data_IF_487689659068
#
_entry.id   IF_487689659068
#
_cell.length_a   1.000
_cell.length_b   1.000
_cell.length_c   1.000
_cell.angle_alpha   90.00
_cell.angle_beta   90.00
_cell.angle_gamma   90.00
#
_symmetry.space_group_name_H-M   'P 1'
#
loop_
_entity.id
_entity.type
_entity.pdbx_description
1 polymer ?
#
# COMPACT_ATOMS: atom_id res chain seq x y z
N UNK A 1 8.24 11.42 -14.17
CA UNK A 1 6.84 10.71 -14.99
C UNK A 1 7.50 10.86 -16.16
N UNK A 2 7.29 12.30 -17.04
CA UNK A 2 7.39 12.61 -18.63
C UNK A 2 8.39 11.69 -19.04
N UNK A 3 9.74 11.82 -18.35
CA UNK A 3 11.23 10.84 -19.39
C UNK A 3 10.51 9.57 -18.92
N UNK A 4 10.22 8.76 -18.44
CA UNK A 4 9.32 7.36 -18.07
C UNK A 4 8.61 6.87 -18.99
N UNK A 5 7.41 7.69 -19.08
CA UNK A 5 6.74 8.33 -19.90
C UNK A 5 7.18 7.76 -21.66
N UNK A 6 8.09 8.46 -21.66
CA UNK A 6 8.89 8.40 -23.18
C UNK A 6 9.62 7.61 -23.70
N UNK A 7 10.22 7.02 -22.76
CA UNK A 7 11.12 5.53 -23.01
C UNK A 7 10.25 4.56 -22.96
N UNK A 8 9.29 4.07 -22.59
CA UNK A 8 8.82 3.12 -22.92
C UNK A 8 7.77 3.23 -23.85
N UNK A 9 7.45 4.75 -24.80
CA UNK A 9 6.34 4.48 -25.22
C UNK A 9 7.06 4.37 -27.08
N UNK A 10 8.17 4.80 -26.91
CA UNK A 10 8.86 4.86 -28.67
C UNK A 10 9.11 3.23 -28.69
N UNK A 11 9.38 2.56 -27.32
CA UNK A 11 9.88 0.98 -27.26
C UNK A 11 8.44 -0.07 -28.13
N UNK A 12 7.31 0.70 -27.30
CA UNK A 12 6.14 -0.04 -27.36
C UNK A 12 5.71 -0.05 -29.01
N UNK A 13 5.85 1.43 -29.53
CA UNK A 13 5.74 1.92 -30.66
C UNK A 13 6.20 0.69 -31.95
N UNK A 14 7.43 0.40 -31.57
CA UNK A 14 8.73 -0.17 -32.24
C UNK A 14 8.16 -1.87 -31.85
N UNK A 15 7.53 -2.25 -31.47
CA UNK A 15 7.27 -3.92 -30.34
C UNK A 15 6.37 -3.80 -31.68
N UNK A 16 6.23 -5.52 -31.62
CA UNK A 16 5.18 -6.56 -32.62
C UNK A 16 3.35 -6.52 -31.94
N UNK A 17 3.40 -5.94 -30.96
CA UNK A 17 2.54 -5.77 -30.45
C UNK A 17 1.10 -5.61 -31.19
N UNK A 18 -0.08 -5.80 -31.15
CA UNK A 18 -1.08 -5.73 -31.57
C UNK A 18 -1.81 -4.17 -30.82
N UNK A 19 -2.80 -3.50 -31.94
CA UNK A 19 -2.95 -1.74 -31.44
C UNK A 19 -3.51 -1.87 -30.04
N UNK A 20 -4.49 -2.99 -29.97
CA UNK A 20 -5.54 -2.98 -28.46
C UNK A 20 -4.15 -3.17 -27.79
N UNK A 21 -3.26 -3.97 -27.24
CA UNK A 21 -2.18 -4.68 -26.54
C UNK A 21 -1.51 -2.87 -26.28
N UNK A 22 -1.07 -2.66 -27.87
CA UNK A 22 -0.61 -0.47 -27.71
C UNK A 22 -1.45 -0.04 -26.63
N UNK A 23 -3.09 0.20 -27.07
CA UNK A 23 -3.26 1.10 -26.42
C UNK A 23 -4.03 0.74 -24.79
N UNK A 24 -3.50 -0.71 -24.25
CA UNK A 24 -3.68 -0.99 -22.99
C UNK A 24 -2.60 -0.91 -22.63
N UNK A 25 -1.71 -1.12 -22.92
CA UNK A 25 -0.46 -0.71 -22.55
C UNK A 25 0.17 0.89 -22.02
N UNK A 26 -0.24 1.59 -23.11
CA UNK A 26 -0.44 2.83 -22.96
C UNK A 26 -0.94 4.09 -22.01
N UNK A 27 -2.40 3.10 -21.69
CA UNK A 27 -3.24 3.57 -20.24
C UNK A 27 -2.26 3.19 -19.21
N UNK A 28 -1.53 1.71 -19.08
CA UNK A 28 -1.11 1.76 -17.84
C UNK A 28 0.13 2.99 -18.02
N UNK A 29 0.89 3.23 -18.83
CA UNK A 29 2.30 3.58 -18.76
C UNK A 29 1.08 5.26 -18.21
N UNK A 30 0.61 5.93 -18.51
CA UNK A 30 0.29 7.04 -18.21
C UNK A 30 -0.12 6.95 -16.53
N UNK A 31 -1.12 5.72 -16.21
CA UNK A 31 -1.08 5.62 -14.48
C UNK A 31 0.04 5.55 -13.82
N UNK A 32 1.51 4.89 -14.40
CA UNK A 32 2.41 4.67 -13.57
C UNK A 32 3.20 6.26 -13.54
N UNK A 33 3.06 6.52 -14.87
CA UNK A 33 3.34 8.22 -15.04
C UNK A 33 2.88 9.25 -13.71
N UNK A 34 1.60 8.81 -13.61
CA UNK A 34 0.77 9.94 -12.88
C UNK A 34 0.83 9.04 -11.22
N UNK A 35 1.27 7.84 -10.84
CA UNK A 35 2.13 7.64 -9.68
C UNK A 35 3.33 8.02 -9.31
N UNK A 36 4.15 8.43 -10.66
CA UNK A 36 5.84 8.92 -10.20
C UNK A 36 5.48 10.09 -10.06
N UNK A 37 4.71 10.78 -10.81
CA UNK A 37 4.62 12.79 -10.50
C UNK A 37 3.90 12.98 -9.20
N UNK A 38 3.44 11.71 -8.31
CA UNK A 38 2.80 11.98 -6.80
C UNK A 38 3.05 11.74 -5.58
N UNK A 39 4.40 10.96 -6.00
CA UNK A 39 5.06 10.02 -4.78
C UNK A 39 5.24 10.89 -3.49
N UNK A 40 5.86 12.36 -3.72
CA UNK A 40 5.77 13.09 -2.95
C UNK A 40 5.00 13.94 -2.26
N UNK A 41 3.91 13.89 -2.68
CA UNK A 41 2.54 14.11 -2.20
C UNK A 41 1.27 13.22 -1.93
N UNK A 42 0.29 13.79 -2.26
CA UNK A 42 -1.55 13.14 -2.17
C UNK A 42 -1.72 12.36 -3.89
N UNK A 43 -2.49 11.59 -3.79
CA UNK A 43 -3.41 11.15 -4.91
C UNK A 43 -4.12 12.24 -4.98
N UNK A 44 -4.12 12.92 -6.22
CA UNK A 44 -5.07 14.10 -6.95
C UNK A 44 -5.72 13.22 -8.01
N UNK A 45 -6.69 14.20 -8.38
CA UNK A 45 -7.58 13.44 -9.59
C UNK A 45 -6.72 12.81 -10.42
N UNK A 46 -6.63 11.97 -11.69
CA UNK A 46 -6.51 11.76 -12.53
C UNK A 46 -6.39 12.68 -13.90
N UNK A 47 -7.57 13.15 -13.87
CA UNK A 47 -7.63 14.02 -14.84
C UNK A 47 -6.92 15.90 -14.64
N UNK A 48 -7.14 15.91 -13.56
CA UNK A 48 -5.81 16.91 -13.27
C UNK A 48 -4.21 16.37 -13.33
N UNK A 49 -4.01 15.08 -13.41
CA UNK A 49 -2.50 15.03 -13.83
C UNK A 49 -2.69 14.98 -15.58
N UNK A 50 -3.71 14.69 -16.02
CA UNK A 50 -3.95 14.39 -17.91
C UNK A 50 -3.82 16.24 -17.80
N UNK A 51 -4.11 17.09 -17.26
CA UNK A 51 -4.26 18.47 -17.87
C UNK A 51 -3.05 19.03 -17.64
N UNK A 52 -2.12 18.61 -16.35
CA UNK A 52 -0.91 19.11 -16.05
C UNK A 52 -0.02 18.74 -16.70
N UNK A 53 0.33 17.41 -17.23
CA UNK A 53 1.07 16.76 -18.35
C UNK A 53 1.17 16.99 -19.31
N UNK A 54 1.68 18.32 -19.78
CA UNK A 54 1.71 19.12 -21.13
C UNK A 54 3.46 19.79 -21.10
N UNK A 55 3.80 19.94 -22.50
CA UNK A 55 4.99 21.02 -22.49
C UNK A 55 5.47 21.54 -21.41
N UNK A 56 6.63 21.50 -20.89
CA UNK A 56 7.00 23.33 -20.50
C UNK A 56 8.30 23.08 -21.14
N UNK A 57 9.14 24.26 -20.81
CA UNK A 57 10.36 24.86 -21.05
C UNK A 57 11.11 24.01 -20.54
N UNK A 58 11.08 24.09 -18.60
CA UNK A 58 11.73 22.77 -17.69
C UNK A 58 11.76 21.63 -18.48
N UNK A 59 10.38 20.92 -18.71
CA UNK A 59 11.08 19.49 -19.21
C UNK A 59 11.63 19.31 -20.52
N UNK A 60 11.99 20.45 -21.29
CA UNK A 60 12.99 20.45 -22.46
C UNK A 60 14.31 20.42 -22.23
N UNK A 61 14.15 21.49 -21.26
CA UNK A 61 16.13 21.46 -20.85
C UNK A 61 16.30 20.75 -20.03
N UNK A 62 15.50 19.79 -18.89
CA UNK A 62 16.22 18.84 -18.16
C UNK A 62 16.50 17.43 -19.22
N UNK A 63 15.65 17.16 -20.35
CA UNK A 63 15.68 16.20 -21.41
C UNK A 63 17.24 16.26 -22.27
N UNK A 64 16.95 17.77 -22.48
CA UNK A 64 18.40 18.47 -23.05
C UNK A 64 19.55 18.09 -22.04
N UNK A 65 19.55 18.05 -21.00
CA UNK A 65 20.81 17.88 -19.91
C UNK A 65 21.33 16.66 -20.05
N UNK A 66 19.83 15.56 -19.93
CA UNK A 66 20.01 13.90 -19.57
C UNK A 66 20.66 13.24 -21.13
N UNK A 67 19.97 13.87 -22.22
CA UNK A 67 21.01 13.24 -23.28
C UNK A 67 22.34 13.86 -23.47
N UNK A 68 22.80 14.60 -22.49
CA UNK A 68 24.69 14.84 -22.38
C UNK A 68 25.10 14.25 -21.72
N UNK A 69 24.93 13.08 -20.74
CA UNK A 69 25.12 12.96 -19.93
C UNK A 69 25.32 11.42 -19.63
N UNK A 70 25.90 10.49 -18.63
CA UNK A 70 25.88 9.24 -18.54
C UNK A 70 24.30 8.75 -17.94
N UNK A 71 23.39 9.31 -18.28
CA UNK A 71 22.42 8.53 -17.98
C UNK A 71 21.85 7.44 -19.23
N UNK A 72 22.68 7.58 -20.28
CA UNK A 72 22.66 7.09 -21.82
C UNK A 72 23.09 5.61 -21.49
N UNK A 73 23.94 5.74 -20.26
CA UNK A 73 24.83 3.95 -19.99
C UNK A 73 23.72 3.62 -19.38
N UNK A 74 22.81 4.44 -17.87
CA UNK A 74 21.97 3.62 -17.18
C UNK A 74 20.68 2.98 -17.84
N UNK A 75 20.19 3.78 -18.80
CA UNK A 75 19.10 3.12 -19.88
C UNK A 75 19.69 2.96 -20.80
N UNK A 76 20.61 2.22 -21.33
CA UNK A 76 21.29 1.32 -22.98
C UNK A 76 20.94 2.07 -23.84
N UNK A 77 20.65 3.49 -23.76
CA UNK A 77 20.74 4.52 -25.00
C UNK A 77 19.83 6.02 -24.83
N UNK A 78 20.18 7.07 -25.73
CA UNK A 78 19.31 8.05 -25.95
C UNK A 78 18.58 7.85 -25.48
N UNK A 79 17.79 8.60 -24.15
CA UNK A 79 16.10 9.28 -23.96
C UNK A 79 15.70 10.07 -25.16
N UNK A 80 14.70 9.36 -26.44
CA UNK A 80 14.25 10.38 -27.04
C UNK A 80 14.56 10.74 -28.09
N UNK A 81 14.50 10.29 -29.26
CA UNK A 81 15.11 10.91 -30.49
C UNK A 81 14.14 11.84 -31.17
N UNK A 82 13.03 11.96 -30.66
CA UNK A 82 12.09 12.59 -31.39
C UNK A 82 11.67 14.24 -30.55
N UNK A 83 11.87 14.06 -28.96
CA UNK A 83 11.28 14.62 -28.69
C UNK A 83 10.24 14.41 -27.63
N UNK A 84 9.82 15.25 -26.92
CA UNK A 84 8.88 14.54 -25.43
C UNK A 84 7.30 14.33 -26.16
N UNK A 85 6.96 12.99 -26.63
CA UNK A 85 6.38 12.85 -27.07
C UNK A 85 4.68 12.66 -26.64
N UNK A 86 4.85 12.36 -25.01
CA UNK A 86 4.16 12.42 -23.73
C UNK A 86 3.20 13.37 -24.01
N UNK A 87 4.01 14.66 -24.16
CA UNK A 87 3.62 15.72 -23.56
C UNK A 87 2.78 16.68 -24.47
N UNK A 88 3.16 16.05 -26.30
CA UNK A 88 2.48 16.39 -26.94
C UNK A 88 1.48 15.76 -27.57
N UNK A 89 0.61 14.79 -26.81
CA UNK A 89 -0.82 14.27 -27.17
C UNK A 89 -1.54 14.20 -25.81
N UNK A 90 -2.20 15.45 -24.96
CA UNK A 90 -2.91 15.74 -24.36
C UNK A 90 -4.17 14.91 -24.83
N UNK A 91 -4.91 15.61 -25.76
CA UNK A 91 -5.83 14.93 -26.03
C UNK A 91 -5.75 13.35 -26.08
N UNK A 92 -5.20 13.32 -27.22
CA UNK A 92 -4.77 11.87 -27.43
C UNK A 92 -4.89 10.72 -25.97
N UNK A 93 -4.35 10.95 -25.26
CA UNK A 93 -3.91 10.54 -23.74
C UNK A 93 -5.20 10.65 -23.02
N UNK A 94 -6.27 11.56 -23.15
CA UNK A 94 -7.17 11.71 -22.65
C UNK A 94 -8.42 10.54 -22.74
N UNK A 95 -8.34 10.80 -24.29
CA UNK A 95 -9.45 9.75 -24.97
C UNK A 95 -8.39 8.33 -24.95
N UNK A 96 -7.52 7.64 -24.60
CA UNK A 96 -7.41 6.19 -24.85
C UNK A 96 -7.44 6.61 -23.23
N UNK A 97 -7.58 7.14 -22.37
CA UNK A 97 -8.01 6.84 -21.07
C UNK A 97 -9.11 6.66 -20.72
N UNK A 98 -10.29 7.31 -21.52
CA UNK A 98 -11.74 7.88 -21.04
C UNK A 98 -12.18 6.52 -21.65
N UNK A 99 -11.50 6.28 -22.91
CA UNK A 99 -12.13 5.17 -23.66
C UNK A 99 -12.03 3.49 -22.97
N UNK A 100 -10.61 3.69 -22.14
CA UNK A 100 -10.37 2.44 -21.10
C UNK A 100 -11.51 2.70 -20.05
N UNK A 101 -11.53 3.29 -18.98
CA UNK A 101 -12.13 3.62 -17.74
C UNK A 101 -13.79 3.47 -18.31
N UNK A 102 -14.45 3.85 -19.74
CA UNK A 102 -15.26 3.41 -19.53
C UNK A 102 -15.82 1.56 -19.35
N UNK A 103 -15.18 0.96 -18.93
CA UNK A 103 -15.25 -0.69 -19.63
C UNK A 103 -15.33 -0.70 -17.17
N UNK A 104 -16.50 -0.37 -16.63
CA UNK A 104 -17.01 -0.48 -15.57
C UNK A 104 -16.40 -1.26 -14.71
N UNK A 105 -15.68 -2.90 -15.36
CA UNK A 105 -15.17 -3.99 -14.86
C UNK A 105 -13.60 -3.49 -13.77
N UNK A 106 -12.89 -2.69 -15.54
CA UNK A 106 -11.67 -2.48 -15.23
C UNK A 106 -11.37 -1.53 -14.06
N UNK A 107 -12.62 -0.28 -13.70
CA UNK A 107 -12.18 0.90 -13.24
C UNK A 107 -11.48 0.23 -11.66
N UNK A 108 -12.49 -0.32 -11.31
CA UNK A 108 -12.46 -0.85 -9.26
C UNK A 108 -10.42 -1.70 -9.41
N UNK A 109 -10.28 -1.90 -10.76
CA UNK A 109 -8.62 -3.11 -10.67
C UNK A 109 -7.58 -1.71 -11.24
N UNK A 110 -8.15 -1.07 -11.72
CA UNK A 110 -7.54 0.41 -11.93
C UNK A 110 -7.30 1.12 -10.87
N UNK A 111 -8.22 1.06 -10.13
CA UNK A 111 -8.04 2.12 -9.00
C UNK A 111 -7.32 0.98 -7.81
N UNK A 112 -6.93 0.10 -7.60
CA UNK A 112 -6.42 -1.18 -6.92
C UNK A 112 -5.15 -1.36 -7.08
N UNK A 113 -4.71 -1.05 -8.31
CA UNK A 113 -3.78 -0.67 -9.07
C UNK A 113 -2.99 -0.05 -8.98
N UNK A 114 -3.62 1.71 -9.28
CA UNK A 114 -3.15 2.72 -8.82
C UNK A 114 -2.83 3.01 -7.12
N UNK A 115 -3.40 2.65 -6.14
CA UNK A 115 -3.63 2.68 -4.78
C UNK A 115 -2.01 1.63 -4.90
N UNK A 116 -2.13 0.13 -4.73
CA UNK A 116 -0.94 -0.21 -4.26
C UNK A 116 0.69 0.27 -5.35
N UNK A 117 0.51 0.38 -6.65
CA UNK A 117 1.68 0.58 -6.89
C UNK A 117 2.33 2.48 -5.92
N UNK A 118 1.21 2.93 -5.89
CA UNK A 118 1.78 4.13 -5.24
C UNK A 118 2.33 3.51 -3.51
N UNK A 119 2.02 2.65 -3.06
CA UNK A 119 2.01 2.32 -1.72
C UNK A 119 3.51 1.95 -2.07
N UNK A 120 3.64 0.97 -2.79
CA UNK A 120 5.20 0.00 -3.22
C UNK A 120 5.71 1.37 -3.38
N UNK A 121 5.96 2.28 -4.10
CA UNK A 121 6.68 3.11 -4.40
C UNK A 121 7.07 4.37 -3.37
N UNK A 122 6.33 4.76 -2.82
CA UNK A 122 6.48 5.38 -1.82
C UNK A 122 6.99 4.77 -0.17
N UNK A 123 6.40 3.09 -0.11
CA UNK A 123 7.51 2.59 0.70
C UNK A 123 9.36 1.99 0.43
N UNK A 124 9.58 2.24 -0.92
CA UNK A 124 10.49 1.99 -1.41
C UNK A 124 11.36 3.27 -1.50
N UNK A 125 10.86 4.18 -1.84
CA UNK A 125 11.54 5.50 -1.28
C UNK A 125 12.20 5.93 0.11
N UNK A 126 10.83 6.17 1.16
CA UNK A 126 11.17 5.83 2.18
C UNK A 126 12.09 5.06 2.68
N UNK A 127 12.07 3.66 2.45
CA UNK A 127 12.99 3.01 2.95
C UNK A 127 14.66 3.06 2.13
N UNK A 128 14.66 3.76 1.25
CA UNK A 128 16.14 3.96 0.41
C UNK A 128 16.34 5.05 0.90
N UNK A 129 15.99 6.22 1.57
CA UNK A 129 16.41 7.22 2.22
C UNK A 129 16.32 7.16 3.64
N UNK A 130 15.53 6.32 4.57
CA UNK A 130 16.40 5.29 5.57
C UNK A 130 17.52 5.01 5.49
N UNK A 131 17.40 3.86 4.38
CA UNK A 131 19.16 2.76 4.26
C UNK A 131 20.04 4.01 4.48
N UNK A 132 19.89 5.11 3.62
CA UNK A 132 21.26 5.83 3.50
C UNK A 132 21.77 6.97 4.46
N UNK A 133 20.28 7.51 4.78
CA UNK A 133 20.63 8.38 6.14
C UNK A 133 20.59 7.41 7.55
N UNK A 134 20.38 6.74 7.81
CA UNK A 134 20.95 5.32 9.17
C UNK A 134 21.54 4.84 9.19
N UNK A 135 21.62 4.24 7.76
CA UNK A 135 23.00 2.92 7.27
C UNK A 135 22.25 1.24 7.87
N UNK A 136 20.73 1.56 7.97
CA UNK A 136 20.02 0.20 8.73
C UNK A 136 19.23 -0.41 7.22
N UNK A 137 19.75 -1.24 7.07
CA UNK A 137 19.61 -2.75 5.87
C UNK A 137 18.13 -2.91 6.00
N UNK A 138 17.07 -2.61 5.75
CA UNK A 138 15.81 -3.07 5.55
C UNK A 138 15.74 -3.90 4.93
N UNK A 139 16.29 -5.72 5.64
CA UNK A 139 15.93 -6.73 4.86
C UNK A 139 14.75 -7.43 4.82
N UNK A 140 13.75 -7.28 5.78
CA UNK A 140 12.65 -7.88 6.20
C UNK A 140 11.37 -7.00 6.26
N UNK A 141 10.81 -6.51 5.36
CA UNK A 141 9.69 -5.53 5.52
C UNK A 141 8.86 -6.18 6.62
N UNK A 142 8.89 -5.97 7.62
CA UNK A 142 7.54 -5.61 9.03
C UNK A 142 7.43 -7.57 9.27
N UNK A 143 7.97 -8.59 8.46
CA UNK A 143 7.70 -9.74 8.88
C UNK A 143 8.31 -10.27 10.23
N UNK A 144 7.19 -11.24 10.52
CA UNK A 144 7.50 -11.66 11.77
C UNK A 144 7.77 -12.92 12.07
N UNK A 145 9.19 -12.86 12.17
CA UNK A 145 9.93 -14.29 11.93
C UNK A 145 9.93 -15.03 13.21
N UNK A 146 9.96 -14.33 14.34
CA UNK A 146 10.09 -14.35 15.78
C UNK A 146 9.48 -14.90 16.67
N UNK A 147 9.12 -16.32 17.21
CA UNK A 147 8.17 -16.90 18.38
C UNK A 147 8.66 -15.78 19.61
N UNK A 148 9.06 -15.11 19.69
CA UNK A 148 9.44 -14.15 20.73
C UNK A 148 8.80 -13.33 20.78
N UNK A 149 8.10 -12.62 19.98
CA UNK A 149 7.48 -11.38 19.97
C UNK A 149 5.83 -11.92 20.59
N UNK A 150 5.40 -13.00 19.99
CA UNK A 150 4.13 -13.84 20.62
C UNK A 150 4.42 -13.93 21.95
N UNK A 151 5.86 -14.47 22.09
CA UNK A 151 5.64 -14.78 23.72
C UNK A 151 5.56 -14.01 24.37
N UNK A 152 6.69 -13.00 24.17
CA UNK A 152 6.31 -11.48 24.73
C UNK A 152 5.31 -11.06 25.27
N UNK A 153 3.96 -11.01 24.08
CA UNK A 153 2.82 -10.56 24.10
C UNK A 153 2.24 -11.84 25.43
N UNK A 154 2.40 -13.13 25.32
CA UNK A 154 1.70 -13.57 26.05
C UNK A 154 2.13 -13.55 27.76
N UNK A 155 3.42 -13.66 27.73
CA UNK A 155 3.90 -13.06 29.36
C UNK A 155 3.83 -11.47 29.75
N UNK A 156 2.88 -10.78 28.96
CA UNK A 156 3.07 -9.64 29.40
C UNK A 156 1.57 -9.56 30.62
N UNK A 157 1.74 -8.78 31.91
CA UNK A 157 1.27 -8.94 32.50
C UNK A 157 -0.41 -8.86 32.44
N UNK A 158 -0.83 -7.79 31.43
CA UNK A 158 -1.98 -7.54 30.85
C UNK A 158 -2.80 -9.08 30.29
N UNK A 159 -1.98 -9.72 29.56
CA UNK A 159 -2.46 -10.96 29.17
C UNK A 159 -2.70 -12.19 29.96
N UNK A 160 -1.68 -12.32 30.80
CA UNK A 160 -1.55 -12.94 32.01
C UNK A 160 -2.90 -13.03 32.92
N UNK A 161 -3.04 -11.75 33.01
CA UNK A 161 -3.82 -11.39 33.76
C UNK A 161 -5.84 -12.29 33.31
N UNK A 162 -5.70 -11.77 31.91
CA UNK A 162 -6.51 -12.31 31.10
C UNK A 162 -6.66 -13.82 31.15
N UNK A 163 -5.51 -14.42 30.87
CA UNK A 163 -5.75 -16.17 30.76
C UNK A 163 -5.59 -16.95 31.88
N UNK A 164 -5.93 -16.14 33.43
CA UNK A 164 -6.01 -16.32 34.71
C UNK A 164 -7.75 -16.39 34.95
N UNK A 165 -8.29 -15.84 34.42
CA UNK A 165 -10.17 -15.52 33.81
C UNK A 165 -10.46 -17.02 33.40
N UNK A 166 -11.61 -17.53 34.42
CA UNK A 166 -12.26 -19.16 34.20
C UNK A 166 -13.52 -18.51 34.08
N UNK A 167 -14.05 -18.35 32.82
CA UNK A 167 -15.33 -18.26 32.38
C UNK A 167 -16.64 -18.70 33.43
N UNK A 168 -15.80 -20.23 33.53
CA UNK A 168 -17.33 -20.86 33.96
C UNK A 168 -17.61 -20.91 35.64
N UNK A 169 -16.35 -20.54 36.60
CA UNK A 169 -16.35 -20.03 37.62
C UNK A 169 -16.91 -18.28 38.14
N UNK A 170 -16.71 -17.66 37.30
CA UNK A 170 -16.98 -16.20 37.43
C UNK A 170 -18.95 -16.09 37.62
N UNK A 171 -19.39 -15.62 38.53
CA UNK A 171 -20.68 -15.43 38.71
C UNK A 171 -20.96 -14.16 37.79
N UNK A 172 -21.92 -14.36 37.25
CA UNK A 172 -22.20 -12.99 36.18
C UNK A 172 -22.41 -11.88 36.92
N UNK A 173 -21.29 -11.19 37.23
CA UNK A 173 -21.68 -9.99 37.70
C UNK A 173 -21.62 -8.89 36.66
N UNK A 174 -22.49 -8.34 35.96
CA UNK A 174 -22.73 -8.00 34.79
C UNK A 174 -21.79 -6.29 34.85
N UNK A 175 -21.95 -5.79 36.01
CA UNK A 175 -21.55 -4.64 36.64
C UNK A 175 -19.66 -4.43 36.67
N UNK A 176 -19.41 -5.59 36.19
CA UNK A 176 -17.53 -5.75 36.30
C UNK A 176 -17.60 -5.83 35.09
N UNK A 177 -17.04 -4.40 34.46
CA UNK A 177 -16.46 -3.91 32.93
C UNK A 177 -15.23 -5.38 32.72
N UNK A 178 -14.52 -5.55 33.44
CA UNK A 178 -13.15 -6.55 33.33
C UNK A 178 -13.81 -7.94 32.84
N UNK A 179 -14.60 -8.37 33.66
CA UNK A 179 -15.46 -9.52 33.69
C UNK A 179 -16.23 -10.06 31.95
N UNK A 180 -16.23 -8.75 31.41
CA UNK A 180 -16.93 -8.93 30.50
C UNK A 180 -15.95 -8.31 29.40
N UNK A 181 -15.09 -7.90 29.44
CA UNK A 181 -13.96 -7.78 28.43
C UNK A 181 -12.98 -8.85 28.49
N UNK A 182 -12.93 -9.60 29.98
CA UNK A 182 -12.43 -11.04 29.70
C UNK A 182 -12.76 -12.12 28.87
N UNK A 183 -14.67 -12.15 29.16
CA UNK A 183 -15.45 -13.23 28.16
C UNK A 183 -15.55 -13.28 26.71
N UNK A 184 -15.28 -11.34 26.10
CA UNK A 184 -15.32 -11.39 24.80
C UNK A 184 -14.00 -11.69 24.65
N UNK A 185 -12.63 -11.42 25.21
CA UNK A 185 -11.60 -12.03 24.87
C UNK A 185 -11.52 -13.30 23.97
N UNK A 186 -11.87 -14.23 25.30
CA UNK A 186 -12.34 -15.42 25.04
C UNK A 186 -13.15 -16.18 24.11
N UNK A 187 -14.22 -15.47 24.08
CA UNK A 187 -15.12 -15.77 22.98
C UNK A 187 -14.98 -15.48 21.30
N UNK A 188 -14.29 -13.86 21.44
CA UNK A 188 -13.66 -13.56 20.30
C UNK A 188 -12.25 -14.74 19.60
N UNK A 189 -11.23 -15.42 20.60
CA UNK A 189 -10.56 -15.88 20.31
C UNK A 189 -10.86 -17.68 19.92
N UNK A 190 -11.56 -18.08 20.46
CA UNK A 190 -12.45 -19.69 20.29
C UNK A 190 -13.32 -19.42 18.82
N UNK A 191 -14.32 -18.02 18.49
CA UNK A 191 -14.69 -18.03 17.41
C UNK A 191 -14.06 -17.86 15.91
N UNK A 192 -13.05 -17.15 16.16
CA UNK A 192 -11.47 -16.97 15.42
C UNK A 192 -11.05 -18.03 14.82
N UNK A 193 -10.91 -19.51 16.43
CA UNK A 193 -9.79 -20.71 16.17
C UNK A 193 -10.82 -21.59 15.16
N UNK A 194 -12.46 -21.56 15.31
CA UNK A 194 -13.18 -22.69 15.02
C UNK A 194 -13.28 -21.86 13.33
N UNK A 195 -12.81 -20.80 12.92
CA UNK A 195 -13.15 -20.07 11.96
C UNK A 195 -11.96 -19.56 11.13
N UNK A 196 -10.50 -20.20 11.15
CA UNK A 196 -9.65 -20.14 10.69
C UNK A 196 -9.32 -19.66 8.84
N UNK A 197 -10.38 -20.27 8.45
CA UNK A 197 -10.15 -20.57 6.79
C UNK A 197 -11.20 -18.92 6.45
N UNK A 198 -11.95 -18.29 7.43
CA UNK A 198 -12.53 -17.11 6.91
C UNK A 198 -11.35 -15.99 6.72
N UNK A 199 -11.76 -15.23 5.67
CA UNK A 199 -10.92 -14.40 5.21
C UNK A 199 -11.28 -13.11 5.65
N UNK A 200 -12.29 -13.21 6.10
CA UNK A 200 -12.32 -11.55 7.04
C UNK A 200 -13.45 -11.81 8.05
N UNK A 201 -13.52 -11.23 9.48
CA UNK A 201 -14.47 -11.34 10.32
C UNK A 201 -14.28 -9.62 10.59
N UNK A 202 -15.80 -9.95 11.47
CA UNK A 202 -15.87 -8.93 12.26
C UNK A 202 -16.06 -8.72 14.01
N UNK A 203 -15.64 -7.45 14.45
CA UNK A 203 -15.42 -7.17 15.96
C UNK A 203 -16.03 -6.18 16.66
N UNK A 204 -17.38 -6.15 16.75
CA UNK A 204 -18.16 -4.90 17.10
C UNK A 204 -18.25 -4.83 18.60
N UNK A 205 -18.15 -3.86 19.32
CA UNK A 205 -18.30 -3.80 20.60
C UNK A 205 -17.70 -2.52 21.25
N UNK A 206 -18.07 -1.58 21.67
CA UNK A 206 -18.55 -0.45 23.02
C UNK A 206 -16.80 0.10 22.76
N UNK A 207 -16.58 1.32 22.72
CA UNK A 207 -15.12 1.92 23.63
C UNK A 207 -14.91 1.54 24.55
N UNK A 208 -13.91 1.37 24.59
CA UNK A 208 -13.70 1.00 25.99
C UNK A 208 -13.63 -0.58 26.34
N UNK A 209 -13.80 -1.65 25.51
CA UNK A 209 -14.05 -2.77 26.08
C UNK A 209 -12.83 -3.38 25.58
N UNK A 210 -11.71 -2.88 25.08
CA UNK A 210 -10.60 -3.15 24.89
C UNK A 210 -10.31 -4.49 22.98
N UNK A 211 -10.76 -3.60 22.22
CA UNK A 211 -10.63 -3.80 21.21
C UNK A 211 -9.40 -4.17 20.90
N UNK A 212 -8.43 -3.31 21.16
CA UNK A 212 -7.28 -2.76 20.57
C UNK A 212 -6.24 -4.51 20.88
N UNK A 213 -6.01 -4.79 22.05
CA UNK A 213 -6.23 -5.62 22.49
C UNK A 213 -6.63 -7.72 22.00
N UNK A 214 -7.87 -7.21 21.83
CA UNK A 214 -8.40 -8.13 21.22
C UNK A 214 -7.67 -8.16 19.59
N UNK A 215 -7.96 -7.50 19.12
CA UNK A 215 -7.51 -7.17 17.93
C UNK A 215 -5.96 -7.76 17.57
N UNK A 216 -5.35 -7.70 18.09
CA UNK A 216 -3.86 -8.20 18.40
C UNK A 216 -3.80 -9.30 18.91
N UNK A 217 -4.55 -10.02 19.79
CA UNK A 217 -4.26 -11.46 20.13
C UNK A 217 -4.75 -12.36 18.99
N UNK A 218 -6.17 -11.63 18.00
CA UNK A 218 -6.40 -12.62 16.92
C UNK A 218 -5.50 -12.32 15.86
N UNK A 219 -5.22 -11.32 15.75
CA UNK A 219 -4.10 -11.11 14.47
C UNK A 219 -2.75 -12.13 15.18
N UNK A 220 -2.15 -12.06 16.60
CA UNK A 220 -0.80 -13.04 16.18
C UNK A 220 -1.34 -14.64 16.78
N UNK A 221 -2.87 -15.15 16.79
CA UNK A 221 -3.09 -16.71 16.80
C UNK A 221 -3.53 -16.66 15.34
N UNK A 222 -3.40 -16.28 14.24
CA UNK A 222 -3.37 -16.46 12.83
C UNK A 222 -1.93 -16.44 12.10
N UNK A 223 -0.73 -15.98 13.03
CA UNK A 223 0.30 -15.87 12.72
C UNK A 223 0.93 -17.18 11.93
N UNK A 224 0.84 -17.90 10.64
CA UNK A 224 1.98 -19.24 10.55
C UNK A 224 3.00 -18.79 9.65
N UNK A 225 3.36 -19.98 9.18
CA UNK A 225 4.20 -19.55 7.66
C UNK A 225 4.01 -18.71 6.88
N UNK A 226 2.66 -18.88 6.51
CA UNK A 226 1.90 -18.01 5.01
C UNK A 226 1.73 -16.73 5.48
N UNK A 227 1.14 -16.22 6.98
CA UNK A 227 0.56 -15.17 7.82
C UNK A 227 1.57 -14.50 8.51
N UNK A 228 2.45 -13.75 8.24
CA UNK A 228 3.93 -13.15 8.96
C UNK A 228 4.02 -12.11 8.72
N UNK A 229 2.83 -11.21 8.72
CA UNK A 229 2.57 -9.84 8.77
C UNK A 229 1.28 -9.33 9.55
N UNK A 230 1.43 -7.90 10.10
CA UNK A 230 -0.08 -7.40 10.54
C UNK A 230 0.24 -6.48 9.56
N UNK A 231 -0.84 -5.65 9.73
CA UNK A 231 -0.92 -4.45 9.30
C UNK A 231 -2.47 -3.65 9.96
N UNK A 232 -2.31 -2.48 10.77
CA UNK A 232 -3.06 -1.89 11.38
C UNK A 232 -3.06 -0.79 10.77
N UNK A 233 -4.34 -0.59 10.41
CA UNK A 233 -5.04 0.99 9.48
C UNK A 233 -6.06 1.62 10.18
N UNK A 234 -5.89 2.73 10.77
CA UNK A 234 -6.65 3.48 11.48
C UNK A 234 -6.75 4.97 10.56
N UNK A 235 -8.44 5.33 10.73
CA UNK A 235 -8.97 6.41 9.85
C UNK A 235 -7.81 7.95 10.29
N UNK A 236 -7.34 7.86 11.39
CA UNK A 236 -6.79 9.56 11.52
C UNK A 236 -5.45 8.88 12.76
N UNK A 237 -4.63 9.30 11.88
CA UNK A 237 -3.17 9.67 12.89
C UNK A 237 -2.59 9.53 14.55
N UNK A 238 -3.64 10.37 14.99
CA UNK A 238 -3.83 10.31 16.15
C UNK A 238 -4.05 8.66 16.76
N UNK A 239 -4.96 8.04 16.20
CA UNK A 239 -4.96 6.77 16.63
C UNK A 239 -4.22 5.94 16.26
N UNK A 240 -3.31 5.93 15.39
CA UNK A 240 -2.20 5.63 15.13
C UNK A 240 -0.98 5.88 16.03
N UNK A 241 -0.83 7.19 16.53
CA UNK A 241 -0.03 7.28 17.30
C UNK A 241 -0.63 6.91 19.22
N UNK A 242 -1.63 6.91 19.41
CA UNK A 242 -1.94 6.47 20.74
C UNK A 242 -2.09 4.94 20.83
N UNK A 243 -2.00 4.09 19.91
CA UNK A 243 -1.59 2.85 19.39
C UNK A 243 -0.10 1.86 19.80
N UNK A 244 0.44 3.24 19.22
CA UNK A 244 2.08 2.80 18.91
C UNK A 244 2.86 2.87 20.37
N UNK A 245 2.13 3.67 21.54
CA UNK A 245 2.95 3.88 22.69
C UNK A 245 2.12 2.83 23.51
N UNK A 246 1.39 1.58 23.32
CA UNK A 246 0.57 0.62 23.76
C UNK A 246 1.06 -0.47 23.61
#
# INVERSE_FOLDING_TARGET
AAIYFDYFYEKIQESLLSKDEKNMIHVFMLVNAYVISRHHGNLSRFEEFLEEFQPNRQLADIFSCMNQGDFTEVYHGPFCKKGLHSVNMPMQNKRKYDSFSEKQSLQLGLYAYIRFLFSVLVSCDYYATSEYDNGIQMSAFGTIENTEFVTQYEQSERVKQIRRFNPESCVDDKKDINILRNRMFYEAEQTLLENKDANVAFAEAPTGSGKSNLAMNCSLKLLDKNINKIFYVYPFNTLVEQNYDT
#
